data_IF_509296342727
#
_entry.id   IF_509296342727
#
_cell.length_a   1.000
_cell.length_b   1.000
_cell.length_c   1.000
_cell.angle_alpha   90.00
_cell.angle_beta   90.00
_cell.angle_gamma   90.00
#
_symmetry.space_group_name_H-M   'P 1'
#
loop_
_entity.id
_entity.type
_entity.pdbx_description
1 polymer ?
#
# COMPACT_ATOMS: atom_id res chain seq x y z
N UNK A 1 7.13 24.33 -4.35
CA UNK A 1 6.94 23.65 -3.03
C UNK A 1 6.19 22.26 -3.10
N UNK A 2 6.84 21.36 -2.93
CA UNK A 2 6.43 19.55 -3.12
C UNK A 2 6.27 19.34 -1.69
N UNK A 3 5.18 19.28 -1.24
CA UNK A 3 4.94 18.47 -0.46
C UNK A 3 5.30 17.02 0.20
N UNK A 4 5.96 16.64 1.48
CA UNK A 4 6.46 15.48 1.62
C UNK A 4 5.73 14.07 1.17
N UNK A 5 4.32 14.07 0.72
CA UNK A 5 3.55 13.34 0.30
C UNK A 5 3.86 12.45 -1.41
N UNK A 6 4.73 12.97 -2.34
CA UNK A 6 4.87 12.67 -3.14
C UNK A 6 6.00 11.27 -3.40
N UNK A 7 6.52 11.04 -2.30
CA UNK A 7 7.82 9.98 -2.07
C UNK A 7 7.13 8.29 -2.06
N UNK A 8 5.54 8.26 -1.94
CA UNK A 8 5.67 6.60 -1.89
C UNK A 8 5.48 5.91 -2.88
N UNK A 9 7.27 5.37 -2.82
CA UNK A 9 7.72 4.21 -3.76
C UNK A 9 7.31 2.97 -2.38
N UNK A 10 6.39 1.75 -3.15
CA UNK A 10 6.09 1.10 -2.04
C UNK A 10 6.73 -0.04 -1.36
N UNK A 11 7.91 -0.31 -2.40
CA UNK A 11 9.25 -0.97 -1.80
C UNK A 11 10.50 -0.44 -0.85
N UNK A 12 10.44 1.21 -1.41
CA UNK A 12 11.71 1.68 -0.62
C UNK A 12 11.63 2.32 0.59
N UNK A 13 9.90 2.35 0.77
CA UNK A 13 9.92 2.96 2.21
C UNK A 13 9.47 1.80 3.56
N UNK A 14 8.96 0.73 2.94
CA UNK A 14 9.23 -0.73 3.38
C UNK A 14 10.61 -0.93 4.36
N UNK A 15 11.73 -0.62 3.18
CA UNK A 15 12.83 -1.37 3.76
C UNK A 15 13.50 -0.21 4.53
N UNK A 16 13.52 0.85 3.73
CA UNK A 16 14.39 1.65 4.61
C UNK A 16 13.66 2.57 5.63
N UNK A 17 12.48 2.59 6.29
CA UNK A 17 11.92 2.92 7.21
C UNK A 17 10.80 2.27 7.99
N UNK A 18 10.88 0.84 8.24
CA UNK A 18 10.25 -0.30 8.94
C UNK A 18 9.74 0.48 10.21
N UNK A 19 10.26 1.39 11.17
CA UNK A 19 10.43 1.53 12.20
C UNK A 19 8.53 2.58 12.02
N UNK A 20 8.54 3.83 11.31
CA UNK A 20 7.26 4.00 11.49
C UNK A 20 6.03 2.99 11.10
N UNK A 21 6.09 2.55 10.49
CA UNK A 21 5.39 1.55 10.22
C UNK A 21 5.14 0.47 11.19
N UNK A 22 6.04 0.06 12.06
CA UNK A 22 5.24 -0.75 12.92
C UNK A 22 5.20 0.01 14.32
N UNK A 23 5.31 1.24 14.17
CA UNK A 23 4.72 2.04 15.26
C UNK A 23 3.18 2.04 14.77
N UNK A 24 3.10 2.53 13.75
CA UNK A 24 1.73 2.78 12.76
C UNK A 24 0.99 1.64 13.64
N UNK A 25 1.33 0.68 12.56
CA UNK A 25 0.48 -0.61 12.96
C UNK A 25 0.20 -1.09 14.50
N UNK A 26 1.30 -0.78 15.34
CA UNK A 26 0.56 -1.44 16.65
C UNK A 26 -0.20 -0.67 17.35
N UNK A 27 -0.36 0.80 16.68
CA UNK A 27 -1.39 1.58 17.55
C UNK A 27 -2.94 1.48 16.71
N UNK A 28 -2.99 0.84 15.61
CA UNK A 28 -3.92 0.10 14.81
C UNK A 28 -4.21 -1.13 15.68
N UNK A 29 -3.66 -1.86 16.17
CA UNK A 29 -3.67 -3.16 16.65
C UNK A 29 -4.51 -2.50 17.99
N UNK A 30 -3.78 -1.82 18.92
CA UNK A 30 -4.71 -1.69 20.37
C UNK A 30 -5.79 -0.99 19.56
N UNK A 31 -6.50 -0.70 18.83
CA UNK A 31 -7.80 -0.02 18.50
C UNK A 31 -7.59 1.66 18.16
N UNK A 32 -6.11 1.82 17.96
CA UNK A 32 -5.89 3.52 17.46
C UNK A 32 -6.48 4.02 18.76
N UNK A 33 -5.97 4.33 19.91
CA UNK A 33 -6.47 4.95 21.11
C UNK A 33 -6.12 6.32 20.88
N UNK A 34 -4.82 6.66 20.60
CA UNK A 34 -4.74 8.05 19.65
C UNK A 34 -4.34 8.57 18.36
N UNK A 35 -4.63 7.41 17.99
CA UNK A 35 -4.84 7.98 16.62
C UNK A 35 -6.30 7.82 15.84
N UNK A 36 -7.14 7.27 16.49
CA UNK A 36 -8.51 6.79 16.21
C UNK A 36 -9.54 8.48 15.83
N UNK A 37 -9.34 9.11 16.39
CA UNK A 37 -9.76 10.68 15.80
C UNK A 37 -9.12 11.30 14.18
N UNK A 38 -7.69 10.85 14.46
CA UNK A 38 -7.03 11.19 12.96
C UNK A 38 -7.75 10.73 12.11
N UNK A 39 -7.69 9.09 12.13
CA UNK A 39 -8.51 7.72 11.10
C UNK A 39 -9.89 8.67 10.77
N UNK A 40 -10.69 8.68 11.66
CA UNK A 40 -12.24 8.89 11.31
C UNK A 40 -12.10 10.23 10.85
N UNK A 41 -11.52 11.38 10.77
CA UNK A 41 -11.52 12.50 10.55
C UNK A 41 -10.24 12.86 9.29
N UNK A 42 -9.46 13.35 9.19
CA UNK A 42 -8.67 13.41 8.28
C UNK A 42 -7.88 12.66 6.97
N UNK A 43 -7.76 11.29 7.89
CA UNK A 43 -7.40 9.92 6.86
C UNK A 43 -8.63 9.81 5.91
N UNK A 44 -10.19 9.72 6.68
CA UNK A 44 -10.81 9.68 5.90
C UNK A 44 -11.51 10.78 5.05
N UNK A 45 -11.37 11.90 5.54
CA UNK A 45 -11.64 12.98 4.24
C UNK A 45 -10.10 12.67 2.91
N UNK A 46 -8.97 12.26 3.10
CA UNK A 46 -8.27 11.98 2.21
C UNK A 46 -8.57 10.88 1.00
N UNK A 47 -8.94 9.79 1.91
CA UNK A 47 -9.17 8.80 1.39
C UNK A 47 -10.90 8.80 0.68
N UNK A 48 -11.51 9.59 0.93
CA UNK A 48 -12.96 9.98 0.21
C UNK A 48 -12.25 10.87 -0.80
N UNK A 49 -11.19 11.74 -0.79
CA UNK A 49 -10.63 12.79 -1.80
C UNK A 49 -10.00 11.81 -3.13
N UNK A 50 -9.60 10.74 -2.69
CA UNK A 50 -8.96 9.79 -3.39
C UNK A 50 -9.76 8.59 -4.46
N UNK A 51 -10.97 8.40 -4.07
CA UNK A 51 -11.73 7.60 -3.85
C UNK A 51 -12.53 8.51 -5.02
N UNK A 52 -12.70 9.14 -4.85
CA UNK A 52 -13.49 10.35 -5.97
C UNK A 52 -12.73 10.52 -7.59
N UNK A 53 -11.39 10.30 -7.66
CA UNK A 53 -10.35 10.10 -8.81
C UNK A 53 -10.80 9.11 -9.47
N UNK A 54 -11.20 7.44 -8.54
CA UNK A 54 -11.02 6.63 -8.97
C UNK A 54 -12.25 5.96 -9.31
N UNK A 55 -13.18 6.63 -8.50
CA UNK A 55 -14.97 6.78 -9.14
C UNK A 55 -14.34 7.51 -10.14
N UNK A 56 -14.18 8.46 -10.73
CA UNK A 56 -13.93 8.85 -12.59
C UNK A 56 -13.54 7.76 -13.56
N UNK A 57 -12.71 7.28 -13.00
CA UNK A 57 -11.90 6.39 -14.10
C UNK A 57 -12.84 5.37 -13.97
N UNK A 58 -13.42 5.05 -13.24
CA UNK A 58 -14.84 3.89 -13.23
C UNK A 58 -15.45 4.14 -14.58
N UNK A 59 -16.25 5.60 -14.09
CA UNK A 59 -17.29 6.15 -14.45
C UNK A 59 -17.00 6.33 -16.03
N UNK A 60 -15.98 6.37 -16.40
CA UNK A 60 -15.00 6.92 -17.98
C UNK A 60 -14.98 5.14 -18.76
N UNK A 61 -15.02 4.15 -17.80
CA UNK A 61 -14.64 2.61 -18.38
C UNK A 61 -13.38 1.82 -18.33
N UNK A 62 -12.71 2.95 -17.97
CA UNK A 62 -11.11 3.03 -17.58
C UNK A 62 -10.74 2.02 -16.71
N UNK A 63 -11.59 1.45 -15.87
CA UNK A 63 -11.14 0.28 -14.46
C UNK A 63 -12.60 -0.10 -14.81
N UNK A 64 -12.29 -1.62 -13.55
CA UNK A 64 -13.56 -2.21 -13.40
C UNK A 64 -14.19 -1.78 -12.35
N UNK A 65 -15.39 -1.85 -12.26
CA UNK A 65 -16.17 -1.32 -11.26
C UNK A 65 -15.92 -1.95 -9.71
N UNK A 66 -15.03 -1.44 -8.82
CA UNK A 66 -14.58 -1.74 -7.43
C UNK A 66 -14.79 -0.92 -6.71
N UNK A 67 -15.00 -0.86 -5.48
CA UNK A 67 -14.51 0.07 -4.32
C UNK A 67 -13.71 0.29 -4.35
N UNK A 68 -13.34 1.83 -4.37
CA UNK A 68 -11.86 2.76 -4.43
C UNK A 68 -11.15 2.58 -3.21
N UNK A 69 -12.05 2.29 -1.53
CA UNK A 69 -11.30 2.33 -0.13
C UNK A 69 -10.63 0.90 -0.36
N UNK A 70 -11.60 -0.01 -0.76
CA UNK A 70 -11.28 -1.25 -0.45
C UNK A 70 -9.86 -1.29 -1.54
N UNK A 71 -10.11 -0.82 -2.25
CA UNK A 71 -8.51 -0.67 -3.52
C UNK A 71 -7.22 -0.17 -3.02
N UNK A 72 -7.38 0.96 -2.06
CA UNK A 72 -6.56 1.63 -1.14
C UNK A 72 -5.70 1.16 -0.15
N UNK A 73 -7.13 0.14 0.69
CA UNK A 73 -7.07 -0.85 1.87
C UNK A 73 -6.17 -1.98 1.30
N UNK A 74 -6.14 -2.82 0.00
CA UNK A 74 -5.38 -3.61 -0.20
C UNK A 74 -3.59 -2.96 -0.91
N UNK A 75 -3.73 -2.03 -1.41
CA UNK A 75 -2.21 -1.18 -1.72
C UNK A 75 -1.75 -1.02 -0.37
N UNK A 76 -2.39 -0.35 0.46
CA UNK A 76 -1.74 -0.27 1.85
C UNK A 76 -1.16 -1.78 2.37
N UNK A 77 -1.95 -2.74 2.51
CA UNK A 77 -1.95 -4.16 3.17
C UNK A 77 -0.97 -5.00 2.78
N UNK A 78 -0.75 -4.77 1.26
CA UNK A 78 0.03 -5.29 0.61
C UNK A 78 1.26 -4.86 0.45
N UNK A 79 1.55 -3.89 0.85
CA UNK A 79 3.16 -3.01 0.97
C UNK A 79 3.64 -2.97 2.15
N UNK A 80 2.56 -2.69 3.26
CA UNK A 80 3.53 -2.88 4.73
C UNK A 80 3.31 -4.25 5.09
N UNK A 81 2.99 -5.16 4.85
CA UNK A 81 3.44 -6.33 5.25
C UNK A 81 4.69 -6.71 5.24
N UNK A 82 5.16 -5.87 4.23
CA UNK A 82 6.87 -6.32 4.16
C UNK A 82 7.77 -5.41 5.04
N UNK A 83 7.26 -5.06 5.65
CA UNK A 83 8.05 -3.71 6.75
C UNK A 83 7.33 -4.56 7.87
N UNK A 84 6.38 -4.81 8.14
CA UNK A 84 5.47 -5.02 9.65
C UNK A 84 6.10 -6.73 9.90
N UNK A 85 5.74 -7.54 8.72
CA UNK A 85 5.63 -8.90 8.90
C UNK A 85 7.10 -9.35 8.36
N UNK A 86 8.35 -8.68 8.08
CA UNK A 86 9.24 -8.98 7.95
C UNK A 86 10.14 -10.16 8.02
N UNK A 87 9.93 -10.25 9.62
CA UNK A 87 10.71 -11.58 10.19
C UNK A 87 10.24 -13.06 9.91
N UNK A 88 8.02 -12.61 9.39
CA UNK A 88 7.29 -13.90 8.87
C UNK A 88 7.63 -14.21 7.47
N UNK A 89 8.13 -13.12 6.46
CA UNK A 89 8.15 -13.24 5.48
C UNK A 89 9.57 -14.13 4.96
N UNK A 90 10.61 -13.45 5.92
CA UNK A 90 12.22 -13.75 6.19
C UNK A 90 11.97 -15.16 6.43
N UNK A 91 11.54 -15.56 7.11
CA UNK A 91 11.07 -17.57 7.58
C UNK A 91 10.60 -18.09 6.52
N UNK A 92 9.80 -17.80 6.08
CA UNK A 92 8.68 -18.09 5.26
C UNK A 92 9.52 -18.50 3.92
N UNK A 93 10.40 -17.46 3.73
CA UNK A 93 11.24 -17.38 2.30
C UNK A 93 12.52 -18.50 2.52
N UNK A 94 12.66 -18.65 3.43
CA UNK A 94 13.88 -19.79 3.63
C UNK A 94 14.95 -18.34 3.59
N UNK A 95 15.04 -16.99 3.62
CA UNK A 95 15.78 -16.53 3.89
C UNK A 95 16.67 -15.57 5.49
N UNK A 96 17.60 -14.74 5.45
CA UNK A 96 17.96 -14.47 6.60
C UNK A 96 17.32 -12.98 6.96
N UNK A 97 17.46 -12.37 5.52
CA UNK A 97 16.96 -11.07 5.44
C UNK A 97 16.27 -10.66 4.14
N UNK A 98 15.52 -9.93 3.68
CA UNK A 98 15.17 -9.76 2.08
C UNK A 98 16.12 -9.04 1.55
N UNK A 99 16.81 -9.34 0.33
CA UNK A 99 17.25 -8.55 -0.30
C UNK A 99 16.66 -7.22 -1.40
N UNK A 100 17.26 -6.26 -1.32
CA UNK A 100 16.83 -4.80 -2.51
C UNK A 100 16.01 -6.06 -4.23
N UNK A 101 16.23 -6.94 -4.54
CA UNK A 101 16.02 -7.61 -5.86
C UNK A 101 14.93 -8.53 -5.04
N UNK A 102 14.91 -8.59 -3.81
CA UNK A 102 13.46 -9.13 -3.46
C UNK A 102 12.10 -8.23 -3.07
N UNK A 103 12.70 -7.02 -2.90
CA UNK A 103 11.67 -5.92 -2.82
C UNK A 103 11.00 -5.45 -4.47
N UNK A 104 12.52 -5.61 -5.16
CA UNK A 104 12.30 -5.57 -6.47
C UNK A 104 10.71 -6.38 -7.18
N UNK A 105 11.13 -7.30 -6.87
CA UNK A 105 10.12 -8.60 -7.48
C UNK A 105 9.18 -8.62 -7.06
N UNK A 106 9.14 -8.50 -5.35
CA UNK A 106 7.33 -7.98 -4.63
C UNK A 106 6.72 -6.86 -5.69
N UNK A 107 7.56 -5.71 -5.42
CA UNK A 107 7.03 -4.83 -5.93
C UNK A 107 6.50 -4.58 -7.31
N UNK A 108 7.06 -5.18 -8.52
CA UNK A 108 6.70 -6.01 -9.47
C UNK A 108 5.32 -6.78 -9.68
N UNK A 109 5.48 -7.92 -8.84
CA UNK A 109 4.38 -8.85 -8.63
C UNK A 109 3.22 -8.49 -8.13
N UNK A 110 3.06 -7.49 -6.60
CA UNK A 110 2.12 -6.59 -6.45
C UNK A 110 1.31 -5.67 -7.57
N UNK A 111 2.21 -4.80 -8.04
CA UNK A 111 1.74 -4.19 -9.17
C UNK A 111 0.61 -4.75 -10.32
N UNK A 112 1.74 -6.01 -10.90
CA UNK A 112 0.94 -6.74 -12.00
C UNK A 112 -0.54 -7.21 -11.18
N UNK A 113 -0.53 -7.79 -10.22
CA UNK A 113 -1.69 -8.58 -9.56
C UNK A 113 -2.86 -7.38 -9.18
N UNK A 114 -1.85 -6.17 -8.47
CA UNK A 114 -3.15 -5.20 -8.27
C UNK A 114 -4.25 -4.59 -9.47
N UNK A 115 -3.09 -4.38 -10.49
CA UNK A 115 -3.61 -3.52 -11.57
C UNK A 115 -4.23 -4.68 -12.80
N UNK A 116 -4.41 -5.89 -12.78
CA UNK A 116 -5.18 -7.09 -13.37
C UNK A 116 -6.65 -7.25 -12.65
N UNK A 117 -6.27 -7.27 -11.22
CA UNK A 117 -7.89 -7.26 -10.62
C UNK A 117 -8.37 -5.83 -10.67
N UNK A 118 -7.82 -4.83 -11.26
CA UNK A 118 -8.82 -3.81 -11.80
C UNK A 118 -9.04 -3.34 -13.02
N UNK A 119 -8.86 -4.71 -13.63
CA UNK A 119 -9.19 -4.92 -15.12
C UNK A 119 -8.26 -4.15 -16.01
N UNK A 120 -6.60 -3.83 -15.37
CA UNK A 120 -6.13 -2.49 -16.36
C UNK A 120 -5.04 -3.53 -16.63
N UNK A 121 -4.38 -3.77 -17.98
CA UNK A 121 -2.98 -3.74 -18.35
C UNK A 121 -1.78 -3.57 -17.75
N UNK A 122 -0.75 -4.52 -17.12
CA UNK A 122 0.44 -3.71 -16.66
C UNK A 122 1.07 -3.49 -18.01
N UNK A 123 1.84 -2.46 -17.51
CA UNK A 123 2.78 -1.88 -18.38
C UNK A 123 3.88 -3.06 -18.61
N UNK A 124 4.63 -3.41 -20.38
CA UNK A 124 5.58 -4.33 -20.22
C UNK A 124 6.74 -3.89 -18.98
N UNK A 125 7.19 -5.22 -18.63
CA UNK A 125 8.83 -5.01 -17.72
C UNK A 125 9.80 -4.51 -18.29
N UNK A 126 9.98 -3.44 -18.24
CA UNK A 126 11.41 -3.70 -18.68
C UNK A 126 12.54 -4.06 -17.60
#
# INVERSE_FOLDING_TARGET
>A
MTTKADRVVLGELAREQPIPSRVFANEIIHGAPHLGTYLGTELRAWVDTKAKVIRGWIAAGKMHDIDPKHLLFMIWASTQTYADFASQISAVLGKEQLSPQDYKAVARQMTEIILRGCGLTPPPSS
#
